data_IF_689777046261
#
_entry.id   IF_689777046261
#
_cell.length_a   1.000
_cell.length_b   1.000
_cell.length_c   1.000
_cell.angle_alpha   90.00
_cell.angle_beta   90.00
_cell.angle_gamma   90.00
#
_symmetry.space_group_name_H-M   'P 1'
#
loop_
_entity.id
_entity.type
_entity.pdbx_description
1 polymer ?
#
# COMPACT_ATOMS: atom_id res chain seq x y z
N UNK A 1 -15.14 -5.05 23.61
CA UNK A 1 -15.40 -6.00 22.06
C UNK A 1 -14.01 -5.72 21.47
N UNK A 2 -13.60 -6.82 21.14
CA UNK A 2 -12.11 -6.86 20.47
C UNK A 2 -12.21 -6.80 18.98
N UNK A 3 -11.27 -6.66 18.54
CA UNK A 3 -10.69 -6.68 16.91
C UNK A 3 -11.99 -7.69 16.03
N UNK A 4 -11.86 -9.03 16.20
CA UNK A 4 -12.67 -10.05 15.27
C UNK A 4 -14.24 -9.75 15.93
N UNK A 5 -14.36 -9.05 16.94
CA UNK A 5 -15.84 -8.81 17.12
C UNK A 5 -16.21 -7.20 16.58
N UNK A 6 -15.37 -6.37 16.14
CA UNK A 6 -15.75 -5.16 15.31
C UNK A 6 -15.58 -5.90 13.83
N UNK A 7 -15.01 -6.48 13.60
CA UNK A 7 -15.09 -7.27 11.96
C UNK A 7 -16.14 -7.88 11.71
N UNK A 8 -16.81 -8.70 12.52
CA UNK A 8 -17.91 -9.26 12.54
C UNK A 8 -19.06 -8.60 11.98
N UNK A 9 -18.85 -7.11 13.29
CA UNK A 9 -20.06 -6.44 12.95
C UNK A 9 -19.85 -5.12 12.03
N UNK A 10 -18.96 -5.04 11.33
CA UNK A 10 -18.92 -3.87 10.61
C UNK A 10 -19.13 -4.80 8.99
N UNK A 11 -19.07 -5.86 8.71
CA UNK A 11 -19.45 -6.73 7.84
C UNK A 11 -21.20 -7.33 8.03
N UNK A 12 -21.61 -6.85 8.88
CA UNK A 12 -23.19 -6.81 9.17
C UNK A 12 -23.48 -5.91 8.12
N UNK A 13 -22.70 -4.61 8.28
CA UNK A 13 -23.28 -3.16 7.69
C UNK A 13 -23.90 -3.34 6.08
N UNK A 14 -24.54 -2.87 5.49
CA UNK A 14 -24.90 -2.98 3.89
C UNK A 14 -23.18 -2.18 3.23
N UNK A 15 -23.24 -2.37 1.88
CA UNK A 15 -22.54 -1.89 0.75
C UNK A 15 -22.36 -0.41 1.36
N UNK A 16 -23.33 -0.03 1.39
CA UNK A 16 -22.54 1.84 1.19
C UNK A 16 -22.49 2.34 2.65
N UNK A 17 -23.15 1.71 3.55
CA UNK A 17 -22.32 2.06 4.74
C UNK A 17 -20.71 1.23 5.24
N UNK A 18 -20.76 0.15 4.90
CA UNK A 18 -19.61 -0.77 5.03
C UNK A 18 -18.62 0.30 4.12
N UNK A 19 -18.78 0.95 3.15
CA UNK A 19 -17.77 1.59 2.12
C UNK A 19 -17.80 2.79 2.85
N UNK A 20 -17.97 3.48 3.62
CA UNK A 20 -18.04 4.81 4.38
C UNK A 20 -17.49 4.62 5.53
N UNK A 21 -17.42 3.73 6.43
CA UNK A 21 -16.67 2.87 7.26
C UNK A 21 -15.07 2.74 6.51
N UNK A 22 -15.08 2.26 5.46
CA UNK A 22 -13.95 1.75 5.17
C UNK A 22 -13.30 3.48 4.81
N UNK A 23 -14.09 4.19 4.04
CA UNK A 23 -13.01 5.47 4.15
C UNK A 23 -12.66 6.22 5.15
N UNK A 24 -13.59 5.94 6.49
CA UNK A 24 -13.17 7.21 7.53
C UNK A 24 -12.07 6.10 8.24
N UNK A 25 -11.62 4.93 8.08
CA UNK A 25 -10.58 4.44 8.49
C UNK A 25 -9.44 4.87 7.73
N UNK A 26 -9.40 4.25 6.30
CA UNK A 26 -8.15 5.58 5.69
C UNK A 26 -8.10 6.64 6.11
N UNK A 27 -8.90 7.26 6.36
CA UNK A 27 -8.75 8.61 6.59
C UNK A 27 -7.89 8.78 7.93
N UNK A 28 -8.52 7.69 8.88
CA UNK A 28 -7.59 8.44 9.91
C UNK A 28 -6.38 7.79 10.00
N UNK A 29 -5.97 7.01 9.10
CA UNK A 29 -4.54 6.54 8.30
C UNK A 29 -3.45 7.49 7.83
N UNK A 30 -4.58 8.43 7.64
CA UNK A 30 -3.56 9.78 6.70
C UNK A 30 -3.42 10.81 7.53
N UNK A 31 -3.95 10.25 9.15
CA UNK A 31 -2.72 11.17 9.78
C UNK A 31 -2.12 10.94 10.85
N UNK A 32 -1.34 10.02 10.08
CA UNK A 32 0.39 10.30 10.38
C UNK A 32 0.44 10.79 10.73
N UNK A 33 1.73 11.54 11.90
CA UNK A 33 2.40 12.95 11.77
C UNK A 33 3.71 12.47 10.85
N UNK A 34 3.83 13.65 10.56
CA UNK A 34 4.72 13.81 9.59
C UNK A 34 5.83 13.10 10.16
N UNK A 35 6.59 12.62 11.62
CA UNK A 35 7.50 11.56 12.38
C UNK A 35 6.94 10.13 11.77
N UNK A 36 5.88 9.76 12.38
CA UNK A 36 5.47 8.69 12.33
C UNK A 36 5.93 8.24 10.61
N UNK A 37 5.28 9.31 9.60
CA UNK A 37 5.44 9.19 8.29
C UNK A 37 6.60 8.61 7.69
N UNK A 38 8.01 9.87 8.14
CA UNK A 38 9.46 9.49 8.28
C UNK A 38 9.29 8.09 8.94
N UNK A 39 9.46 7.43 9.79
CA UNK A 39 9.83 6.21 10.06
C UNK A 39 9.37 4.72 9.36
N UNK A 40 7.73 5.12 8.94
CA UNK A 40 7.22 4.22 8.02
C UNK A 40 7.95 4.18 6.29
N UNK A 41 8.51 5.79 6.02
CA UNK A 41 9.22 5.54 4.71
C UNK A 41 10.48 5.08 4.93
N UNK A 42 11.34 4.98 5.97
CA UNK A 42 12.32 4.90 6.66
C UNK A 42 12.75 3.47 6.52
N UNK A 43 11.74 2.32 7.14
CA UNK A 43 11.52 0.85 7.10
C UNK A 43 11.17 0.71 5.65
N UNK A 44 10.58 1.09 4.98
CA UNK A 44 10.49 0.83 3.26
C UNK A 44 11.22 1.30 2.63
N UNK A 45 12.31 2.04 2.57
CA UNK A 45 13.42 2.42 2.18
C UNK A 45 14.31 1.62 2.44
N UNK A 46 14.78 1.33 3.45
CA UNK A 46 15.53 0.15 3.91
C UNK A 46 15.20 -1.35 3.58
N UNK A 47 13.54 -1.84 3.37
CA UNK A 47 13.67 -2.92 2.58
C UNK A 47 13.64 -2.93 1.52
N UNK A 48 13.17 -1.98 0.62
CA UNK A 48 13.66 -2.09 -0.92
C UNK A 48 14.77 -1.61 -1.26
N UNK A 49 15.87 -1.07 -0.85
CA UNK A 49 17.31 -1.19 -0.46
C UNK A 49 17.80 -3.34 -0.54
N UNK A 50 17.88 -3.12 0.21
CA UNK A 50 17.65 -4.90 0.51
C UNK A 50 17.48 -5.75 -0.74
N UNK A 51 16.28 -5.56 -1.10
CA UNK A 51 15.48 -6.57 -2.19
C UNK A 51 16.47 -5.83 -3.07
N UNK A 52 16.91 -4.61 -3.69
CA UNK A 52 17.60 -4.19 -4.59
C UNK A 52 19.04 -4.75 -5.11
N UNK A 53 19.52 -4.77 -3.81
CA UNK A 53 20.51 -6.05 -3.85
C UNK A 53 21.15 -7.67 -4.21
N UNK A 54 19.58 -7.93 -4.05
CA UNK A 54 19.14 -8.60 -4.50
C UNK A 54 18.88 -8.92 -5.98
N UNK A 55 18.32 -7.81 -6.61
CA UNK A 55 17.88 -7.42 -7.80
C UNK A 55 19.14 -8.37 -8.92
N UNK A 56 18.25 -8.94 -9.99
CA UNK A 56 19.08 -8.81 -11.40
C UNK A 56 18.41 -7.36 -11.97
N UNK A 57 19.39 -6.76 -12.49
CA UNK A 57 19.35 -5.82 -13.16
C UNK A 57 18.58 -6.01 -14.85
N UNK A 58 17.95 -5.39 -15.44
CA UNK A 58 18.09 -5.57 -16.85
C UNK A 58 18.38 -4.19 -17.57
N UNK A 59 18.47 -4.18 -19.17
CA UNK A 59 18.91 -3.16 -19.87
C UNK A 59 17.79 -2.32 -19.95
N UNK A 60 18.36 -0.94 -19.99
CA UNK A 60 17.36 0.15 -20.10
C UNK A 60 16.80 -0.14 -21.32
N UNK A 61 17.17 -0.82 -22.35
CA UNK A 61 17.15 -0.96 -23.52
C UNK A 61 16.11 -1.82 -23.65
N UNK A 62 15.87 -3.43 -23.28
CA UNK A 62 15.56 -3.92 -23.29
C UNK A 62 14.01 -4.06 -22.47
N UNK A 63 14.11 -3.08 -21.57
CA UNK A 63 13.04 -2.53 -20.53
C UNK A 63 11.78 -1.58 -21.59
N UNK A 64 12.69 -0.65 -22.31
CA UNK A 64 12.19 -0.20 -23.07
C UNK A 64 11.40 -0.02 -24.20
N UNK A 65 11.89 -1.58 -24.81
CA UNK A 65 11.68 -2.03 -25.81
C UNK A 65 10.44 -2.68 -25.51
N UNK A 66 10.53 -3.47 -24.82
CA UNK A 66 9.15 -4.22 -23.89
C UNK A 66 7.58 -3.14 -23.76
N UNK A 67 7.81 -2.26 -23.04
CA UNK A 67 6.89 -1.33 -22.95
C UNK A 67 6.47 -0.41 -23.99
N UNK A 68 7.71 -0.28 -25.11
CA UNK A 68 6.96 0.17 -26.19
C UNK A 68 6.00 -0.91 -27.20
N UNK A 69 6.06 -1.87 -27.09
CA UNK A 69 5.55 -3.16 -27.81
C UNK A 69 4.11 -3.41 -26.81
N UNK A 70 3.71 -2.92 -25.96
CA UNK A 70 2.71 -3.29 -24.98
C UNK A 70 1.98 -2.31 -25.14
N UNK A 71 2.04 -1.10 -26.19
CA UNK A 71 1.04 0.24 -25.75
C UNK A 71 1.36 0.54 -27.60
N UNK A 72 1.76 -0.81 -28.64
CA UNK A 72 1.42 -0.60 -29.93
C UNK A 72 0.33 -1.45 -30.84
#
# INVERSE_FOLDING_TARGET
>A
MNLTELEIEALKLDPADRARLAERLLESLETLSEQENQVVWAEEAARRDADFDAAKGRSAEDVLRDVRSRFA
#
